data_IF_910930783391
#
_entry.id   IF_910930783391
#
_cell.length_a   1.000
_cell.length_b   1.000
_cell.length_c   1.000
_cell.angle_alpha   90.00
_cell.angle_beta   90.00
_cell.angle_gamma   90.00
#
_symmetry.space_group_name_H-M   'P 1'
#
loop_
_entity.id
_entity.type
_entity.pdbx_description
1 polymer ?
#
# COMPACT_ATOMS: atom_id res chain seq x y z
N UNK A 1 -12.87 11.16 6.87
CA UNK A 1 -12.85 9.95 6.14
C UNK A 1 -11.59 9.07 4.79
N UNK A 2 -11.60 10.65 4.39
CA UNK A 2 -10.46 10.47 3.14
C UNK A 2 -9.28 11.33 3.44
N UNK A 3 -9.41 11.88 5.21
CA UNK A 3 -8.08 12.64 5.64
C UNK A 3 -7.32 11.73 5.67
N UNK A 4 -7.84 10.58 6.77
CA UNK A 4 -6.70 9.25 7.39
C UNK A 4 -6.11 8.64 6.21
N UNK A 5 -6.87 8.42 5.21
CA UNK A 5 -6.05 7.78 4.04
C UNK A 5 -4.99 8.34 3.47
N UNK A 6 -5.21 9.63 3.33
CA UNK A 6 -4.21 10.77 2.81
C UNK A 6 -2.91 10.72 3.87
N UNK A 7 -3.24 10.39 5.30
CA UNK A 7 -2.37 10.56 6.10
C UNK A 7 -1.20 9.45 6.00
N UNK A 8 -2.10 8.20 5.84
CA UNK A 8 -1.75 6.48 6.05
C UNK A 8 -0.75 7.03 4.45
N UNK A 9 -0.99 7.07 3.43
CA UNK A 9 -0.21 7.38 2.16
C UNK A 9 1.11 8.05 2.15
N UNK A 10 0.84 8.89 2.97
CA UNK A 10 2.03 10.37 3.05
C UNK A 10 3.22 9.92 3.94
N UNK A 11 2.69 9.24 4.55
CA UNK A 11 3.27 8.03 5.78
C UNK A 11 4.08 7.21 4.64
N UNK A 12 3.66 6.26 4.12
CA UNK A 12 4.17 5.18 2.94
C UNK A 12 4.73 6.14 2.23
N UNK A 13 4.52 7.22 1.61
CA UNK A 13 5.43 7.86 0.48
C UNK A 13 6.71 8.08 0.92
N UNK A 14 6.77 8.50 2.14
CA UNK A 14 8.01 9.63 2.97
C UNK A 14 9.14 8.16 3.49
N UNK A 15 8.55 7.03 3.73
CA UNK A 15 9.05 6.01 4.30
C UNK A 15 9.64 4.74 3.47
N UNK A 16 8.39 4.96 2.04
CA UNK A 16 8.92 3.54 1.32
C UNK A 16 9.73 4.29 0.32
N UNK A 17 10.34 3.22 -0.63
CA UNK A 17 11.27 3.27 -1.36
C UNK A 17 10.81 3.54 -2.95
N UNK A 18 9.08 3.49 -2.76
CA UNK A 18 8.20 2.96 -4.13
C UNK A 18 7.21 4.09 -3.82
N UNK A 19 7.62 5.00 -5.30
CA UNK A 19 6.17 6.11 -5.77
C UNK A 19 5.21 5.70 -5.93
N UNK A 20 4.11 5.36 -4.76
CA UNK A 20 2.32 4.86 -4.60
C UNK A 20 1.80 6.40 -5.01
N UNK A 21 1.31 6.41 -6.34
CA UNK A 21 0.58 7.56 -6.72
C UNK A 21 -0.71 7.29 -5.39
N UNK A 22 -1.32 8.46 -4.90
CA UNK A 22 -2.07 8.97 -4.02
C UNK A 22 -3.68 8.67 -4.85
N UNK A 23 -4.93 8.30 -4.61
CA UNK A 23 -6.32 8.32 -5.07
C UNK A 23 -6.45 7.66 -6.28
N UNK A 24 -5.56 6.57 -6.59
CA UNK A 24 -5.61 5.93 -7.87
C UNK A 24 -6.15 4.49 -7.27
N UNK A 25 -6.97 3.75 -8.08
CA UNK A 25 -8.27 3.26 -7.68
C UNK A 25 -7.60 1.45 -7.73
N UNK A 26 -7.97 0.54 -7.49
CA UNK A 26 -7.89 -1.33 -7.73
C UNK A 26 -8.31 -1.40 -8.98
N UNK A 27 -8.67 -0.94 -9.80
CA UNK A 27 -8.83 -1.04 -11.31
C UNK A 27 -7.66 -0.93 -12.21
N UNK A 28 -7.15 -2.22 -12.24
CA UNK A 28 -5.94 -2.15 -13.16
C UNK A 28 -6.06 -3.14 -13.73
N UNK A 29 -5.47 -2.92 -15.59
CA UNK A 29 -5.14 -3.80 -16.80
C UNK A 29 -3.90 -4.08 -16.73
N UNK A 30 -3.64 -5.53 -16.47
CA UNK A 30 -2.27 -6.20 -16.37
C UNK A 30 -1.59 -7.32 -17.57
N UNK A 31 -0.81 -7.05 -18.04
CA UNK A 31 0.08 -7.67 -19.03
C UNK A 31 -0.05 -9.65 -18.51
N UNK A 32 -0.08 -10.53 -19.32
CA UNK A 32 0.54 -11.53 -18.65
C UNK A 32 2.01 -11.40 -18.30
N UNK A 33 2.77 -10.81 -19.06
CA UNK A 33 4.33 -11.02 -18.43
C UNK A 33 4.29 -10.18 -17.11
N UNK A 34 3.62 -9.09 -16.75
CA UNK A 34 3.81 -8.96 -15.64
C UNK A 34 2.81 -9.57 -13.93
N UNK A 35 1.70 -10.02 -14.79
CA UNK A 35 1.50 -11.25 -14.10
C UNK A 35 2.23 -12.52 -14.05
N UNK A 36 2.73 -12.91 -14.84
CA UNK A 36 3.77 -13.93 -14.72
C UNK A 36 4.70 -13.74 -13.51
N UNK A 37 5.70 -12.64 -13.95
CA UNK A 37 6.15 -12.36 -12.55
C UNK A 37 6.22 -11.76 -11.13
N UNK A 38 4.52 -11.13 -11.02
CA UNK A 38 3.84 -10.93 -9.99
C UNK A 38 3.58 -11.84 -9.10
N UNK A 39 3.76 -13.46 -9.67
CA UNK A 39 3.02 -14.84 -9.44
C UNK A 39 4.32 -15.66 -8.85
N UNK A 40 6.16 -15.13 -9.35
CA UNK A 40 6.70 -15.63 -8.59
C UNK A 40 7.11 -15.08 -7.46
N UNK A 41 6.75 -13.73 -6.66
CA UNK A 41 6.74 -13.35 -5.75
C UNK A 41 6.66 -13.93 -4.42
N UNK A 42 7.27 -14.49 -3.50
CA UNK A 42 6.75 -14.91 -2.03
C UNK A 42 6.57 -14.06 -1.08
N UNK A 43 5.76 -13.09 -1.48
CA UNK A 43 5.30 -12.10 0.03
C UNK A 43 4.49 -12.80 0.44
N UNK A 44 4.32 -12.98 1.43
CA UNK A 44 3.56 -13.42 2.90
C UNK A 44 1.97 -12.62 2.64
N UNK A 45 2.32 -11.44 2.73
CA UNK A 45 1.50 -10.20 2.65
C UNK A 45 1.07 -9.71 1.33
N UNK A 46 0.79 -10.08 0.57
CA UNK A 46 0.99 -9.31 -1.14
C UNK A 46 0.30 -7.93 -0.78
N UNK A 47 0.83 -6.87 -0.79
CA UNK A 47 -0.11 -5.55 -0.84
C UNK A 47 -0.08 -5.23 -2.50
N UNK A 48 -1.02 -5.60 -3.31
CA UNK A 48 -0.52 -5.73 -4.62
C UNK A 48 -0.64 -4.28 -4.97
N UNK A 49 -1.20 -3.04 -4.50
CA UNK A 49 -0.86 -1.93 -4.87
C UNK A 49 0.59 -1.58 -5.10
N UNK A 50 1.27 -1.62 -4.17
CA UNK A 50 2.17 -1.54 -3.94
C UNK A 50 3.55 -2.32 -5.03
N UNK A 51 3.44 -3.64 -4.73
CA UNK A 51 4.09 -4.98 -5.71
C UNK A 51 3.96 -4.73 -7.27
N UNK A 52 2.42 -4.31 -8.11
CA UNK A 52 2.73 -3.56 -9.14
C UNK A 52 3.55 -2.82 -9.62
N UNK A 53 3.62 -1.59 -9.16
CA UNK A 53 4.40 -0.44 -8.90
C UNK A 53 5.52 -0.57 -8.71
N UNK A 54 6.24 -1.39 -7.80
CA UNK A 54 7.06 -1.73 -7.28
C UNK A 54 7.91 -3.03 -8.83
N UNK A 55 7.27 -3.48 -9.27
CA UNK A 55 7.88 -4.52 -10.72
C UNK A 55 8.20 -3.80 -11.50
N UNK A 56 8.29 -2.26 -11.45
CA UNK A 56 8.56 -1.36 -12.38
C UNK A 56 7.92 -1.43 -14.33
N UNK A 57 7.62 -2.19 -14.49
CA UNK A 57 7.20 -2.31 -16.06
C UNK A 57 6.16 -0.97 -16.72
N UNK A 58 5.85 -0.78 -17.59
CA UNK A 58 5.67 0.36 -18.06
C UNK A 58 4.23 0.55 -17.40
N UNK A 59 3.61 1.48 -17.44
CA UNK A 59 2.49 2.35 -16.75
C UNK A 59 2.19 2.90 -16.99
N UNK A 60 0.40 3.16 -17.53
CA UNK A 60 -0.33 4.32 -17.58
C UNK A 60 -1.39 4.31 -16.93
N UNK A 61 -1.21 5.87 -16.16
CA UNK A 61 -2.74 6.25 -15.47
C UNK A 61 -3.57 6.98 -16.22
N UNK A 62 -4.91 6.57 -16.48
CA UNK A 62 -6.14 7.02 -16.94
C UNK A 62 -7.08 7.76 -15.67
N UNK A 63 -6.67 9.51 -16.14
CA UNK A 63 -7.65 9.70 -14.87
C UNK A 63 -9.04 10.17 -15.68
N UNK A 64 -10.15 9.73 -14.84
CA UNK A 64 -11.42 9.57 -14.60
C UNK A 64 -11.93 9.86 -13.38
N UNK A 65 -13.24 11.08 -13.76
CA UNK A 65 -13.92 11.34 -12.26
C UNK A 65 -15.08 10.21 -12.19
N UNK A 66 -14.54 9.90 -10.72
CA UNK A 66 -15.88 8.66 -10.05
C UNK A 66 -16.50 9.73 -9.29
N UNK A 67 -18.00 9.02 -10.15
CA UNK A 67 -19.68 9.66 -9.59
C UNK A 67 -19.33 9.17 -8.00
N UNK A 68 -20.45 9.45 -7.55
CA UNK A 68 -20.76 9.21 -6.13
C UNK A 68 -21.65 7.91 -6.26
N UNK A 69 -21.32 6.46 -5.66
CA UNK A 69 -22.08 5.22 -5.52
C UNK A 69 -23.43 5.59 -5.55
N UNK A 70 -24.56 5.03 -6.69
CA UNK A 70 -25.41 5.28 -6.94
C UNK A 70 -26.51 4.32 -5.75
N UNK A 71 -26.11 3.64 -5.36
CA UNK A 71 -26.62 2.28 -4.18
C UNK A 71 -25.75 1.57 -3.34
N UNK A 72 -26.18 1.52 -2.08
CA UNK A 72 -25.56 0.44 -1.33
C UNK A 72 -23.89 0.89 -0.64
N UNK A 73 -23.93 0.27 0.62
CA UNK A 73 -22.95 1.13 1.31
C UNK A 73 -21.59 0.51 0.86
N UNK A 74 -20.71 1.65 1.75
CA UNK A 74 -18.91 1.27 1.71
C UNK A 74 -18.33 -0.37 2.47
N UNK A 75 -18.46 -1.33 1.99
CA UNK A 75 -17.25 -2.02 2.68
C UNK A 75 -15.95 -1.65 3.33
N UNK A 76 -15.58 -0.72 2.77
CA UNK A 76 -14.28 0.03 3.23
C UNK A 76 -14.65 1.06 4.58
N UNK A 77 -14.52 -0.08 5.64
CA UNK A 77 -14.65 0.38 6.93
C UNK A 77 -12.60 1.19 7.52
N UNK A 78 -12.48 2.71 7.41
CA UNK A 78 -11.61 3.16 7.44
C UNK A 78 -10.80 2.95 9.32
N UNK A 79 -11.78 2.61 9.96
CA UNK A 79 -11.16 2.62 11.19
C UNK A 79 -11.53 1.14 11.71
N UNK A 80 -11.70 0.01 10.62
CA UNK A 80 -11.77 -1.13 10.92
C UNK A 80 -10.08 -1.47 11.65
N UNK A 81 -9.32 -2.13 12.74
CA UNK A 81 -8.61 -2.82 13.00
C UNK A 81 -7.79 -3.74 11.86
N UNK A 82 -8.45 -4.56 11.22
CA UNK A 82 -8.08 -5.26 10.13
C UNK A 82 -7.85 -4.43 8.91
N UNK A 83 -8.39 -3.42 8.88
CA UNK A 83 -7.97 -2.36 7.44
C UNK A 83 -6.22 -2.21 8.15
N UNK A 84 -6.54 -1.53 9.29
CA UNK A 84 -4.97 -0.60 9.72
C UNK A 84 -4.01 -1.76 10.02
N UNK A 85 -4.50 -3.31 10.37
CA UNK A 85 -3.47 -4.26 10.52
C UNK A 85 -3.22 -4.45 9.23
N UNK A 86 -3.61 -4.88 8.55
CA UNK A 86 -3.05 -4.81 7.28
C UNK A 86 -2.96 -4.08 6.24
N UNK A 87 -3.14 -3.04 6.12
CA UNK A 87 -2.19 -1.86 5.81
C UNK A 87 -0.31 -1.98 5.88
N UNK A 88 -0.30 -1.88 7.73
CA UNK A 88 0.96 -2.26 7.98
C UNK A 88 1.52 -2.99 8.13
N UNK A 89 1.11 -4.38 7.99
CA UNK A 89 2.06 -5.68 7.80
C UNK A 89 1.90 -5.84 5.93
N UNK A 90 1.40 -5.73 5.14
CA UNK A 90 1.86 -5.82 3.82
C UNK A 90 1.86 -4.25 3.43
N UNK A 91 1.63 -3.30 3.85
CA UNK A 91 2.45 -2.40 3.05
C UNK A 91 3.79 -1.50 3.53
N UNK A 92 3.32 -0.95 5.12
CA UNK A 92 4.33 -0.55 5.53
C UNK A 92 5.69 -1.50 5.97
N UNK A 93 5.87 -2.36 6.37
CA UNK A 93 6.63 -3.37 6.86
C UNK A 93 7.23 -4.29 5.58
N UNK A 94 6.66 -4.19 4.68
CA UNK A 94 7.18 -5.16 3.45
C UNK A 94 8.15 -3.84 2.20
N UNK A 95 7.74 -2.62 2.26
CA UNK A 95 8.10 -1.44 1.74
C UNK A 95 9.13 -0.04 2.28
N UNK A 96 9.19 -0.69 4.17
CA UNK A 96 9.77 0.24 4.76
C UNK A 96 10.42 -0.60 5.46
N UNK A 97 11.99 -0.08 5.97
CA UNK A 97 13.11 -0.59 6.86
C UNK A 97 12.59 0.17 8.39
N UNK A 98 11.24 1.21 8.57
CA UNK A 98 11.68 2.15 9.09
C UNK A 98 11.05 1.33 10.33
N UNK A 99 10.06 0.65 10.32
CA UNK A 99 9.75 0.14 12.02
C UNK A 99 10.99 -1.14 12.33
N UNK A 100 11.91 -1.43 11.68
CA UNK A 100 13.18 -2.15 12.05
C UNK A 100 13.47 -1.39 12.64
N UNK A 101 14.58 -0.13 12.06
CA UNK A 101 15.11 1.05 12.89
C UNK A 101 14.41 1.37 14.17
N UNK A 102 12.89 1.45 14.53
CA UNK A 102 12.87 1.93 15.54
C UNK A 102 12.60 1.37 16.20
N UNK A 103 12.37 -0.50 16.41
CA UNK A 103 12.40 -1.31 17.00
C UNK A 103 13.85 -1.72 18.19
N UNK A 104 15.37 -0.91 16.90
CA UNK A 104 16.13 -1.01 17.17
C UNK A 104 16.49 -0.19 18.60
N UNK A 105 16.38 1.06 17.74
CA UNK A 105 16.93 2.40 18.42
C UNK A 105 16.04 1.89 19.88
N UNK A 106 14.91 1.71 19.88
CA UNK A 106 13.91 1.51 21.44
C UNK A 106 14.61 0.69 22.06
N UNK A 107 14.90 -0.89 21.33
CA UNK A 107 15.67 -1.39 22.40
C UNK A 107 16.74 -1.45 22.39
N UNK A 108 17.98 -0.77 22.05
CA UNK A 108 19.34 -0.08 22.39
C UNK A 108 19.04 0.92 23.40
N UNK A 109 18.22 1.58 23.20
CA UNK A 109 17.64 2.94 24.28
C UNK A 109 17.25 2.07 25.65
N UNK A 110 16.43 1.14 25.65
CA UNK A 110 15.96 0.47 26.90
C UNK A 110 16.87 -0.64 27.18
N UNK A 111 17.73 -1.26 27.00
CA UNK A 111 19.15 -2.27 27.22
C UNK A 111 20.31 -0.93 28.05
N UNK A 112 20.08 -0.12 28.01
CA UNK A 112 21.00 1.41 28.60
C UNK A 112 20.00 1.64 29.79
#
# INVERSE_FOLDING_TARGET
>A
KLWITKIGYDILHRTSSIKLQTEVGDFKLLSRRVVTYLLQLKEKNPFMRGLVLWVGFNQVTITYNREARFAGETKFRIFSLAVISNFFSSALVSFSSVPLQLASVLGGLSAV
#
